data_IF_040872958121
#
_entry.id   IF_040872958121
#
_cell.length_a   1.000
_cell.length_b   1.000
_cell.length_c   1.000
_cell.angle_alpha   90.00
_cell.angle_beta   90.00
_cell.angle_gamma   90.00
#
_symmetry.space_group_name_H-M   'P 1'
#
loop_
_entity.id
_entity.type
_entity.pdbx_description
1 polymer ?
#
# COMPACT_ATOMS: atom_id res chain seq x y z
N UNK A 1 3.13 -21.59 12.51
CA UNK A 1 3.83 -20.92 12.63
C UNK A 1 4.50 -19.98 11.06
N UNK A 2 4.34 -18.55 10.92
CA UNK A 2 4.97 -18.17 10.11
C UNK A 2 6.31 -18.49 9.92
N UNK A 3 6.68 -18.61 8.48
CA UNK A 3 8.21 -19.26 7.61
C UNK A 3 9.01 -17.66 7.54
N UNK A 4 10.33 -18.04 6.98
CA UNK A 4 10.96 -17.37 6.35
C UNK A 4 10.28 -16.60 4.95
N UNK A 5 9.71 -17.12 4.82
CA UNK A 5 9.18 -17.18 3.17
C UNK A 5 8.18 -16.73 3.28
N UNK A 6 7.10 -16.86 4.33
CA UNK A 6 5.93 -15.48 4.23
C UNK A 6 6.40 -14.50 4.69
N UNK A 7 7.32 -14.14 5.77
CA UNK A 7 8.64 -13.03 5.53
C UNK A 7 8.63 -12.20 4.80
N UNK A 8 9.25 -13.32 3.63
CA UNK A 8 9.90 -11.78 2.18
C UNK A 8 8.65 -12.07 1.38
N UNK A 9 7.83 -13.39 1.64
CA UNK A 9 6.62 -12.73 0.50
C UNK A 9 5.62 -11.21 0.58
N UNK A 10 4.91 -11.23 2.45
CA UNK A 10 4.71 -10.09 2.69
C UNK A 10 5.08 -9.20 2.65
N UNK A 11 6.67 -8.86 2.12
CA UNK A 11 7.59 -7.85 2.50
C UNK A 11 7.78 -7.75 1.08
N UNK A 12 7.37 -8.87 0.03
CA UNK A 12 7.10 -8.31 -1.50
C UNK A 12 5.96 -7.97 -1.99
N UNK A 13 5.00 -8.09 -1.03
CA UNK A 13 3.69 -7.23 -1.79
C UNK A 13 3.57 -5.97 -1.18
N UNK A 14 4.60 -5.41 -0.05
CA UNK A 14 4.58 -4.04 0.50
C UNK A 14 5.76 -3.27 -0.53
N UNK A 15 6.51 -3.95 -1.15
CA UNK A 15 7.54 -3.37 -1.97
C UNK A 15 7.31 -2.81 -3.11
N UNK A 16 6.24 -4.26 -3.86
CA UNK A 16 5.53 -4.04 -4.82
C UNK A 16 4.32 -2.87 -4.74
N UNK A 17 3.72 -2.42 -3.68
CA UNK A 17 3.05 -1.55 -3.43
C UNK A 17 3.57 -0.20 -3.23
N UNK A 18 4.73 -0.30 -2.82
CA UNK A 18 5.59 1.34 -2.83
C UNK A 18 5.92 1.37 -4.52
N UNK A 19 6.61 0.37 -4.88
CA UNK A 19 7.05 0.59 -6.73
C UNK A 19 5.72 1.07 -7.24
N UNK A 20 4.80 0.29 -6.91
CA UNK A 20 3.53 0.93 -7.77
C UNK A 20 2.84 1.74 -7.53
N UNK A 21 3.52 2.62 -6.32
CA UNK A 21 2.78 4.16 -6.01
C UNK A 21 3.74 4.83 -6.43
N UNK A 22 5.30 4.42 -6.24
CA UNK A 22 5.93 5.37 -7.30
C UNK A 22 5.95 5.84 -8.85
N UNK A 23 5.69 4.95 -9.86
CA UNK A 23 5.84 4.07 -11.33
C UNK A 23 4.33 4.97 -11.64
N UNK A 24 3.17 4.61 -10.60
CA UNK A 24 1.39 4.66 -11.01
C UNK A 24 1.20 3.47 -11.87
N UNK A 25 1.71 2.69 -11.41
CA UNK A 25 1.71 1.13 -12.00
C UNK A 25 0.70 0.61 -11.08
N UNK A 26 -0.92 0.62 -11.93
CA UNK A 26 -1.88 0.20 -11.55
C UNK A 26 -2.36 -1.49 -11.33
N UNK A 27 -1.46 -1.89 -12.59
CA UNK A 27 -1.69 -2.97 -12.37
C UNK A 27 -1.01 -4.08 -11.34
N UNK A 28 0.31 -3.21 -11.14
CA UNK A 28 0.89 -3.97 -10.49
C UNK A 28 0.51 -3.99 -8.62
N UNK A 29 -0.05 -2.65 -8.58
CA UNK A 29 -1.02 -2.36 -7.80
C UNK A 29 -2.51 -3.17 -6.91
N UNK A 30 -2.91 -3.56 -8.09
CA UNK A 30 -4.09 -3.87 -8.35
C UNK A 30 -3.87 -5.44 -7.78
N UNK A 31 -2.31 -6.14 -7.97
CA UNK A 31 -2.10 -7.55 -7.86
C UNK A 31 -1.63 -7.57 -6.35
N UNK A 32 -1.15 -6.76 -5.54
CA UNK A 32 -1.32 -6.43 -4.09
C UNK A 32 -2.39 -6.54 -3.27
N UNK A 33 -3.49 -6.29 -4.06
CA UNK A 33 -4.52 -6.43 -3.40
C UNK A 33 -5.62 -7.02 -3.73
N UNK A 34 -6.42 -7.40 -2.65
CA UNK A 34 -7.46 -8.55 -2.60
C UNK A 34 -8.77 -7.57 -3.65
N UNK A 35 -9.15 -8.17 -4.43
CA UNK A 35 -10.47 -7.60 -4.87
C UNK A 35 -11.67 -6.76 -4.22
N UNK A 36 -11.79 -6.95 -3.07
CA UNK A 36 -12.54 -6.91 -2.30
C UNK A 36 -12.07 -6.10 -0.64
N UNK A 37 -10.86 -5.83 -1.24
CA UNK A 37 -10.02 -4.82 0.23
C UNK A 37 -10.80 -3.66 0.14
N UNK A 38 -10.39 -3.14 1.56
CA UNK A 38 -11.09 -1.77 1.87
C UNK A 38 -9.43 -0.73 2.16
N UNK A 39 -9.94 0.15 1.80
CA UNK A 39 -8.81 1.55 2.13
C UNK A 39 -9.51 2.72 2.56
N UNK A 40 -9.21 3.00 3.75
CA UNK A 40 -9.96 4.04 4.43
C UNK A 40 -8.99 5.35 4.86
N UNK A 41 -9.07 6.07 5.49
CA UNK A 41 -8.51 6.67 6.02
C UNK A 41 -8.84 8.49 6.51
N UNK A 42 -7.85 9.25 6.57
CA UNK A 42 -8.04 10.76 6.50
C UNK A 42 -7.17 11.47 5.38
N UNK A 43 -7.76 12.17 4.84
CA UNK A 43 -6.94 12.84 3.68
C UNK A 43 -7.35 14.46 4.03
N UNK A 44 -6.72 15.40 4.31
CA UNK A 44 -6.97 16.73 4.66
C UNK A 44 -8.14 16.79 5.29
N UNK A 45 -8.14 16.23 6.35
CA UNK A 45 -9.37 16.27 7.42
C UNK A 45 -10.97 15.38 7.04
N UNK A 46 -10.87 14.77 6.22
CA UNK A 46 -11.76 14.26 5.51
C UNK A 46 -11.35 12.96 5.29
N UNK A 47 -12.64 12.19 6.00
CA UNK A 47 -12.63 10.97 6.21
C UNK A 47 -13.36 9.81 4.76
N UNK A 48 -12.13 9.36 4.94
CA UNK A 48 -12.67 8.52 3.02
C UNK A 48 -12.65 7.15 3.77
N UNK A 49 -14.01 5.77 3.31
CA UNK A 49 -14.11 4.63 3.32
C UNK A 49 -14.37 4.04 2.37
N UNK A 50 -13.83 2.88 1.65
CA UNK A 50 -14.29 2.39 0.75
C UNK A 50 -13.23 1.37 -0.22
N UNK A 51 -13.13 1.20 -1.45
CA UNK A 51 -12.44 0.24 -2.09
C UNK A 51 -11.29 1.13 -2.64
N UNK A 52 -9.96 0.34 -2.87
CA UNK A 52 -8.86 1.09 -3.63
C UNK A 52 -9.15 2.04 -4.90
N UNK A 53 -10.24 1.42 -5.17
CA UNK A 53 -10.56 2.19 -7.09
C UNK A 53 -10.16 3.63 -7.24
N UNK A 54 -10.38 4.70 -6.45
CA UNK A 54 -10.44 5.82 -6.26
C UNK A 54 -8.51 6.48 -6.18
N UNK A 55 -7.88 5.39 -5.06
CA UNK A 55 -6.58 5.65 -5.38
C UNK A 55 -5.99 5.39 -7.06
N UNK A 56 -6.64 4.03 -7.27
CA UNK A 56 -5.96 3.67 -8.71
C UNK A 56 -6.44 4.63 -9.66
N UNK A 57 -7.51 5.26 -10.01
CA UNK A 57 -7.88 6.17 -10.82
C UNK A 57 -7.16 7.72 -10.54
N UNK A 58 -6.54 8.27 -9.34
CA UNK A 58 -5.76 9.19 -9.10
C UNK A 58 -4.48 8.94 -9.98
N UNK A 59 -3.97 7.73 -9.30
CA UNK A 59 -2.62 7.67 -10.49
C UNK A 59 -2.85 7.09 -11.57
N UNK A 60 -3.67 7.04 -11.77
CA UNK A 60 -3.88 7.16 -13.90
C UNK A 60 -4.09 8.12 -14.14
N UNK A 61 -4.76 9.67 -13.24
CA UNK A 61 -5.08 10.43 -13.87
C UNK A 61 -4.23 11.69 -14.07
N UNK A 62 -2.56 11.71 -13.70
CA UNK A 62 -1.62 12.25 -12.88
C UNK A 62 -0.24 11.51 -13.51
N UNK A 63 0.52 12.54 -14.00
CA UNK A 63 2.30 12.10 -14.30
C UNK A 63 2.77 11.36 -12.97
N UNK A 64 3.14 10.37 -13.00
CA UNK A 64 3.36 9.53 -12.28
C UNK A 64 4.86 10.49 -11.31
N UNK A 65 4.64 9.77 -10.20
CA UNK A 65 6.14 10.81 -8.93
C UNK A 65 7.94 10.20 -9.76
N UNK A 66 7.47 9.12 -10.37
CA UNK A 66 9.50 8.90 -11.05
C UNK A 66 9.25 9.76 -12.26
N UNK A 67 7.84 9.64 -13.43
CA UNK A 67 8.50 10.55 -14.37
C UNK A 67 8.09 12.03 -14.26
N UNK A 68 7.71 12.91 -13.39
CA UNK A 68 7.78 13.90 -12.65
C UNK A 68 8.83 14.09 -12.39
N UNK A 69 9.79 13.35 -11.75
CA UNK A 69 11.33 13.63 -11.33
C UNK A 69 10.84 14.03 -9.35
N UNK A 70 9.66 13.51 -9.44
CA UNK A 70 9.36 13.89 -7.55
C UNK A 70 10.34 12.86 -7.04
N UNK A 71 10.80 13.36 -5.53
CA UNK A 71 11.29 13.36 -4.35
C UNK A 71 10.58 11.93 -3.77
N UNK A 72 10.03 10.92 -4.51
CA UNK A 72 8.93 10.28 -3.46
C UNK A 72 9.77 9.26 -2.34
N UNK A 73 9.82 9.04 -1.23
CA UNK A 73 10.76 8.17 -0.68
C UNK A 73 9.86 7.22 0.02
N UNK A 74 9.65 6.15 0.30
CA UNK A 74 9.01 5.25 1.27
C UNK A 74 9.60 4.22 2.25
N UNK A 75 9.29 3.88 3.24
CA UNK A 75 10.32 3.14 3.77
C UNK A 75 8.99 2.22 5.01
N UNK A 76 9.51 0.75 4.77
CA UNK A 76 8.66 -0.19 5.63
C UNK A 76 9.03 0.06 7.10
N UNK A 77 7.95 0.63 8.17
CA UNK A 77 8.43 0.45 9.63
C UNK A 77 8.31 -0.64 10.27
N UNK A 78 7.52 -1.58 9.50
CA UNK A 78 7.36 -2.80 10.69
C UNK A 78 6.51 -3.76 9.51
N UNK A 79 6.57 -5.30 10.00
CA UNK A 79 6.38 -6.29 9.76
C UNK A 79 5.96 -7.25 10.39
N UNK A 80 4.83 -7.92 10.61
CA UNK A 80 4.34 -8.52 11.62
C UNK A 80 3.54 -9.61 11.14
N UNK A 81 3.66 -10.67 11.25
CA UNK A 81 3.10 -12.17 10.95
C UNK A 81 2.69 -12.58 11.79
N UNK A 82 1.71 -13.30 12.40
CA UNK A 82 0.72 -14.73 12.70
C UNK A 82 0.15 -15.40 12.02
N UNK A 83 0.39 -16.49 12.12
CA UNK A 83 -0.15 -17.73 11.18
C UNK A 83 -0.52 -17.02 9.54
N UNK A 84 -1.49 -16.72 9.13
CA UNK A 84 -2.08 -16.44 7.66
C UNK A 84 -2.51 -14.99 7.59
N UNK A 85 -1.84 -14.16 8.49
CA UNK A 85 -2.42 -13.11 8.68
C UNK A 85 -1.80 -12.07 9.00
N UNK A 86 -1.35 -11.21 8.39
CA UNK A 86 -0.23 -9.86 8.55
C UNK A 86 -0.51 -8.64 8.30
N UNK A 87 0.23 -8.10 9.97
CA UNK A 87 0.26 -6.62 9.41
C UNK A 87 1.49 -6.02 8.89
N UNK A 88 1.84 -5.09 8.46
CA UNK A 88 2.85 -4.10 7.72
C UNK A 88 2.66 -2.64 8.03
N UNK A 89 3.55 -1.67 8.53
CA UNK A 89 3.41 -0.19 8.43
C UNK A 89 4.41 0.61 7.07
N UNK A 90 3.81 1.75 6.51
CA UNK A 90 4.71 2.52 5.77
C UNK A 90 4.39 3.98 5.44
N UNK A 91 6.02 4.23 6.07
CA UNK A 91 5.57 5.87 6.04
C UNK A 91 6.26 6.38 4.38
N UNK A 92 5.44 7.16 3.68
CA UNK A 92 5.73 7.52 2.62
C UNK A 92 5.83 9.18 2.76
N UNK A 93 6.96 9.89 2.40
CA UNK A 93 7.00 11.50 2.15
C UNK A 93 6.97 11.65 0.55
N UNK A 94 6.11 12.22 0.52
CA UNK A 94 5.55 13.14 -0.98
C UNK A 94 5.29 11.87 -2.15
N UNK A 95 4.49 11.36 -1.99
CA UNK A 95 3.38 10.88 -2.48
C UNK A 95 2.09 12.09 -3.43
N UNK A 96 2.81 12.13 -4.44
CA UNK A 96 1.95 13.36 -5.12
C UNK A 96 1.35 14.33 -4.32
N UNK A 97 2.87 15.18 -3.77
CA UNK A 97 2.68 15.89 -3.04
C UNK A 97 2.28 16.04 -1.69
N UNK A 98 1.52 14.75 -1.21
CA UNK A 98 1.47 14.26 0.33
C UNK A 98 2.45 13.26 1.58
N UNK A 99 2.20 13.94 2.16
CA UNK A 99 2.83 12.81 2.75
C UNK A 99 2.17 12.28 3.93
N UNK A 100 2.12 10.52 3.88
CA UNK A 100 0.83 9.42 4.51
C UNK A 100 2.00 8.46 5.70
N UNK A 101 1.53 7.98 6.71
CA UNK A 101 1.47 7.24 7.39
C UNK A 101 0.33 5.69 6.87
N UNK A 102 0.98 4.68 6.37
CA UNK A 102 0.13 3.92 6.07
C UNK A 102 0.40 2.03 7.12
N UNK A 103 -0.90 1.96 7.35
CA UNK A 103 -1.04 0.50 8.08
C UNK A 103 -1.99 -0.28 6.83
N UNK A 104 -1.58 -1.20 6.84
CA UNK A 104 -1.84 -2.65 5.91
C UNK A 104 -2.24 -3.66 7.18
N UNK A 105 -3.62 -4.67 6.43
CA UNK A 105 -3.66 -5.71 6.85
C UNK A 105 -3.41 -6.92 5.56
N UNK A 106 -2.76 -8.09 5.79
CA UNK A 106 -2.57 -9.15 5.11
C UNK A 106 -3.13 -10.39 5.48
N UNK A 107 -3.79 -11.25 4.20
CA UNK A 107 -4.26 -12.60 4.46
C UNK A 107 -3.21 -13.39 3.45
N UNK A 108 -2.84 -14.52 3.43
CA UNK A 108 -2.43 -15.26 2.78
C UNK A 108 -3.84 -15.94 2.23
N UNK A 109 -3.72 -16.13 0.99
CA UNK A 109 -5.60 -16.48 0.55
C UNK A 109 -4.89 -17.74 -1.00
N UNK A 110 -5.00 -19.29 0.04
CA UNK A 110 -4.30 -20.07 -1.02
C UNK A 110 -2.52 -19.93 -0.79
N UNK A 111 -1.58 -19.78 -1.73
CA UNK A 111 -0.48 -19.87 -1.67
C UNK A 111 0.25 -18.13 -2.11
N UNK A 112 -1.01 -17.13 -2.12
CA UNK A 112 -0.75 -16.09 -2.32
C UNK A 112 -0.84 -15.06 -1.04
N UNK A 113 -0.36 -13.99 -0.21
CA UNK A 113 -0.32 -13.29 0.35
C UNK A 113 -1.11 -11.80 -0.45
N UNK A 114 -2.24 -11.26 0.05
CA UNK A 114 -3.32 -10.21 -0.36
C UNK A 114 -3.17 -8.89 0.70
N UNK A 115 -3.23 -7.76 0.30
CA UNK A 115 -3.76 -6.77 1.22
C UNK A 115 -5.18 -6.52 1.34
N UNK A 116 -5.89 -7.02 2.20
CA UNK A 116 -7.37 -6.34 2.45
C UNK A 116 -7.81 -5.57 3.07
N UNK A 117 -6.98 -4.82 3.45
CA UNK A 117 -7.35 -3.70 4.23
C UNK A 117 -5.75 -2.47 4.38
N UNK A 118 -6.06 -1.18 3.65
CA UNK A 118 -5.14 -0.48 4.13
C UNK A 118 -5.81 0.74 5.04
N UNK A 119 -5.40 1.66 6.05
CA UNK A 119 -5.73 2.59 6.49
C UNK A 119 -4.68 3.36 6.69
N UNK A 120 -4.80 5.05 6.33
CA UNK A 120 -3.92 5.88 6.45
C UNK A 120 -4.51 7.00 6.40
N UNK A 121 -3.37 8.16 6.82
CA UNK A 121 -3.68 9.43 7.48
C UNK A 121 -2.63 10.42 6.73
N UNK A 122 -2.66 11.31 6.36
CA UNK A 122 -1.91 12.39 5.73
C UNK A 122 -1.36 12.95 7.03
N UNK A 123 0.12 12.88 7.26
CA UNK A 123 0.58 13.86 8.13
C UNK A 123 1.40 15.17 7.51
N UNK A 124 1.11 15.62 6.44
CA UNK A 124 1.15 16.83 5.97
C UNK A 124 1.17 18.24 6.58
#
# INVERSE_FOLDING_TARGET
MPSPNDYASVRTVIENYIKGSYTADTELLKNCFHPDALMSGYYRGNLDIGSPQPFFDQLESEPSSKSSGEDYQAEISFIHIAGCMASAGVVEDNLLGTNYVNHFHLLKIGEQWRIISKIYVDTS
#
